data_IF_924113014850
#
_entry.id   IF_924113014850
#
_cell.length_a   1.000
_cell.length_b   1.000
_cell.length_c   1.000
_cell.angle_alpha   90.00
_cell.angle_beta   90.00
_cell.angle_gamma   90.00
#
_symmetry.space_group_name_H-M   'P 1'
#
loop_
_entity.id
_entity.type
_entity.pdbx_description
1 polymer ?
#
# COMPACT_ATOMS: atom_id res chain seq x y z
N UNK A 1 -12.71 -13.57 -10.38
CA UNK A 1 -11.11 -13.27 -10.53
C UNK A 1 -10.89 -14.08 -9.28
N UNK A 2 -10.36 -14.71 -8.98
CA UNK A 2 -9.40 -15.12 -7.51
C UNK A 2 -8.26 -14.44 -7.80
N UNK A 3 -8.12 -13.39 -7.23
CA UNK A 3 -7.38 -12.72 -6.77
C UNK A 3 -5.90 -13.47 -5.73
N UNK A 4 -5.26 -14.54 -6.16
CA UNK A 4 -4.69 -14.91 -5.47
C UNK A 4 -4.00 -14.21 -4.39
N UNK A 5 -4.53 -13.73 -3.27
CA UNK A 5 -4.26 -13.21 -1.67
C UNK A 5 -2.36 -14.11 -1.60
N UNK A 6 -1.66 -14.81 -2.65
CA UNK A 6 -0.35 -15.80 -1.72
C UNK A 6 0.51 -15.10 -1.90
N UNK A 7 0.33 -14.28 -3.35
CA UNK A 7 1.91 -13.76 -3.76
C UNK A 7 2.37 -13.03 -3.45
N UNK A 8 1.58 -12.14 -2.63
CA UNK A 8 2.52 -10.76 -1.51
C UNK A 8 2.79 -11.39 -0.44
N UNK A 9 3.13 -12.81 0.19
CA UNK A 9 3.58 -13.04 1.16
C UNK A 9 5.06 -13.80 0.94
N UNK A 10 5.59 -13.72 0.01
CA UNK A 10 7.15 -13.91 -0.20
C UNK A 10 8.19 -13.07 -0.60
N UNK A 11 7.88 -11.87 -0.65
CA UNK A 11 8.69 -10.60 -1.15
C UNK A 11 9.62 -10.69 0.14
N UNK A 12 10.90 -10.91 -0.20
CA UNK A 12 11.95 -11.10 0.99
C UNK A 12 12.90 -9.82 0.63
N UNK A 13 12.80 -8.72 1.48
CA UNK A 13 13.51 -7.56 0.85
C UNK A 13 15.80 -7.79 1.50
N UNK A 14 15.76 -8.40 2.22
CA UNK A 14 16.89 -9.05 2.48
C UNK A 14 17.52 -9.46 1.38
N UNK A 15 17.20 -10.51 0.16
CA UNK A 15 17.93 -10.79 -0.94
C UNK A 15 17.37 -10.13 -2.33
N UNK A 16 16.32 -8.86 -1.86
CA UNK A 16 15.51 -7.99 -2.84
C UNK A 16 16.30 -7.21 -4.04
N UNK A 17 16.67 -7.26 -4.96
CA UNK A 17 17.30 -6.69 -5.77
C UNK A 17 16.71 -4.81 -5.92
N UNK A 18 17.14 -4.06 -6.15
CA UNK A 18 16.18 -2.42 -6.66
C UNK A 18 15.35 -2.95 -7.81
N UNK A 19 15.69 -3.64 -8.47
CA UNK A 19 14.75 -3.98 -9.72
C UNK A 19 13.45 -5.10 -9.04
N UNK A 20 13.71 -6.06 -8.20
CA UNK A 20 12.31 -7.26 -7.38
C UNK A 20 11.91 -5.40 -6.94
N UNK A 21 11.96 -4.51 -6.20
CA UNK A 21 11.46 -3.58 -5.39
C UNK A 21 10.56 -3.29 -6.23
N UNK A 22 10.68 -2.52 -7.59
CA UNK A 22 10.03 -2.23 -8.67
C UNK A 22 9.48 -2.44 -8.93
N UNK A 23 9.53 -3.79 -9.63
CA UNK A 23 8.60 -5.15 -10.30
C UNK A 23 7.44 -5.19 -9.54
N UNK A 24 7.70 -5.51 -8.19
CA UNK A 24 6.94 -5.54 -7.02
C UNK A 24 5.85 -4.40 -6.31
N UNK A 25 6.14 -3.29 -7.15
CA UNK A 25 5.54 -2.00 -6.35
C UNK A 25 4.58 -1.69 -8.02
N UNK A 26 5.22 -1.72 -8.84
CA UNK A 26 4.25 -1.72 -10.42
C UNK A 26 3.26 -2.89 -10.45
N UNK A 27 3.64 -4.43 -9.93
CA UNK A 27 2.51 -5.20 -10.05
C UNK A 27 1.21 -4.67 -8.89
N UNK A 28 1.80 -4.63 -7.77
CA UNK A 28 0.30 -3.86 -6.86
C UNK A 28 -0.47 -2.78 -7.33
N UNK A 29 0.78 -1.88 -7.88
CA UNK A 29 -0.27 -0.39 -8.43
C UNK A 29 -1.16 -1.01 -9.55
N UNK A 30 -0.83 -2.28 -10.50
CA UNK A 30 -1.58 -2.75 -11.57
C UNK A 30 -2.41 -3.25 -11.22
N UNK A 31 -2.23 -3.74 -10.12
CA UNK A 31 -3.97 -5.22 -9.61
C UNK A 31 -4.49 -4.04 -8.74
N UNK A 32 -4.26 -3.03 -8.30
CA UNK A 32 -4.94 -2.09 -7.27
C UNK A 32 -5.93 -1.06 -8.67
N UNK A 33 -5.14 -0.77 -9.84
CA UNK A 33 -5.95 -0.07 -10.84
C UNK A 33 -7.04 -1.00 -11.48
N UNK A 34 -7.00 -1.92 -11.71
CA UNK A 34 -7.64 -3.13 -12.25
C UNK A 34 -9.03 -3.32 -11.40
N UNK A 35 -8.23 -3.18 -9.71
CA UNK A 35 -9.62 -3.06 -8.80
C UNK A 35 -10.63 -1.73 -8.89
N UNK A 36 -10.36 -0.97 -9.44
CA UNK A 36 -10.55 0.54 -9.42
C UNK A 36 -11.58 0.36 -10.84
N UNK A 37 -10.88 0.13 -11.88
CA UNK A 37 -11.79 0.29 -13.29
C UNK A 37 -12.88 -0.83 -13.27
N UNK A 38 -12.32 -2.12 -12.92
CA UNK A 38 -13.70 -3.03 -12.31
C UNK A 38 -14.83 -2.64 -11.64
N UNK A 39 -14.90 -1.77 -10.52
CA UNK A 39 -15.12 -0.74 -9.64
C UNK A 39 -16.21 0.13 -10.32
N UNK A 40 -15.33 0.85 -11.37
CA UNK A 40 -15.82 2.48 -11.66
C UNK A 40 -16.82 1.85 -13.00
N UNK A 41 -16.58 0.63 -13.78
CA UNK A 41 -17.33 -0.05 -14.71
C UNK A 41 -18.83 -0.99 -14.08
N UNK A 42 -18.96 -0.92 -13.02
CA UNK A 42 -19.68 -1.51 -12.35
C UNK A 42 -20.62 -0.43 -11.57
N UNK A 43 -19.99 0.95 -11.59
CA UNK A 43 -20.60 1.87 -10.92
C UNK A 43 -21.20 2.75 -12.15
N UNK A 44 -20.41 2.50 -13.45
CA UNK A 44 -21.15 3.55 -14.12
C UNK A 44 -22.43 2.98 -15.29
N UNK A 45 -22.45 1.50 -15.08
CA UNK A 45 -23.75 0.70 -15.22
C UNK A 45 -24.62 1.31 -14.68
N UNK A 46 -24.41 0.77 -13.08
CA UNK A 46 -25.42 1.75 -12.01
C UNK A 46 -26.23 2.99 -12.25
N UNK A 47 -25.13 4.03 -12.34
CA UNK A 47 -25.76 5.76 -12.49
C UNK A 47 -26.16 5.97 -13.99
N UNK A 48 -26.10 5.11 -14.94
CA UNK A 48 -26.50 4.99 -16.20
C UNK A 48 -28.22 4.36 -16.10
N UNK A 49 -28.67 3.83 -15.25
CA UNK A 49 -29.54 2.54 -14.75
C UNK A 49 -30.38 3.75 -14.23
N UNK A 50 -29.66 4.29 -12.96
CA UNK A 50 -30.41 4.95 -11.85
C UNK A 50 -30.89 6.50 -13.07
N UNK A 51 -30.05 7.11 -13.65
CA UNK A 51 -30.18 8.70 -14.69
C UNK A 51 -31.18 7.95 -15.64
N UNK A 52 -31.79 7.17 -16.19
CA UNK A 52 -32.51 6.41 -17.13
C UNK A 52 -34.16 6.35 -16.31
N UNK A 53 -33.97 5.88 -15.20
CA UNK A 53 -35.26 6.26 -14.44
C UNK A 53 -35.64 7.30 -14.08
N UNK A 54 -34.29 8.08 -13.12
CA UNK A 54 -34.72 9.10 -12.35
C UNK A 54 -35.24 10.33 -13.64
N UNK A 55 -34.93 10.59 -15.28
CA UNK A 55 -35.87 11.22 -16.03
C UNK A 55 -36.84 10.17 -16.97
N UNK A 56 -38.30 11.10 -16.88
CA UNK A 56 -39.23 10.23 -17.75
C UNK A 56 -38.82 9.95 -19.14
N UNK A 57 -39.62 8.57 -19.67
CA UNK A 57 -38.82 8.45 -20.75
C UNK A 57 -39.60 9.09 -21.71
N UNK A 58 -39.53 8.81 -22.99
CA UNK A 58 -40.07 10.13 -23.88
C UNK A 58 -41.52 9.55 -24.03
N UNK A 59 -41.90 8.26 -23.77
CA UNK A 59 -43.35 7.57 -24.19
C UNK A 59 -44.18 8.01 -22.77
N UNK A 60 -43.47 8.38 -21.89
CA UNK A 60 -43.90 9.03 -20.13
C UNK A 60 -44.18 10.37 -20.37
N UNK A 61 -43.49 11.03 -21.24
CA UNK A 61 -43.95 12.22 -21.45
C UNK A 61 -44.74 12.71 -22.16
N UNK A 62 -45.21 11.51 -23.31
CA UNK A 62 -46.37 11.92 -23.88
C UNK A 62 -47.44 11.47 -23.29
N UNK A 63 -47.67 10.31 -22.81
CA UNK A 63 -48.52 9.79 -21.75
C UNK A 63 -49.04 11.26 -20.39
N UNK A 64 -47.95 11.63 -20.13
CA UNK A 64 -48.28 12.82 -19.33
C UNK A 64 -48.73 14.14 -19.38
N UNK A 65 -48.91 14.07 -20.82
CA UNK A 65 -49.49 15.27 -21.33
C UNK A 65 -51.64 15.04 -21.37
N UNK A 66 -51.50 13.86 -21.28
CA UNK A 66 -53.03 13.00 -21.31
C UNK A 66 -53.41 13.05 -19.88
N UNK A 67 -52.94 11.61 -19.34
CA UNK A 67 -53.03 11.16 -17.58
C UNK A 67 -51.66 11.13 -17.04
N UNK A 68 -51.78 11.96 -15.84
CA UNK A 68 -50.78 12.06 -14.92
C UNK A 68 -50.36 10.44 -14.76
N UNK A 69 -51.39 10.29 -13.94
CA UNK A 69 -51.59 8.64 -13.03
C UNK A 69 -50.90 7.64 -14.20
N UNK A 70 -51.15 7.78 -15.31
CA UNK A 70 -50.62 6.22 -16.27
C UNK A 70 -49.28 6.73 -16.89
N UNK A 71 -48.96 7.43 -16.67
CA UNK A 71 -47.63 8.23 -16.59
C UNK A 71 -46.47 7.87 -15.66
N UNK A 72 -47.43 7.98 -14.82
CA UNK A 72 -46.59 7.55 -13.23
C UNK A 72 -47.04 6.16 -12.62
N UNK A 73 -47.83 5.26 -12.96
CA UNK A 73 -47.94 3.81 -13.32
C UNK A 73 -47.00 3.30 -14.31
N UNK A 74 -46.39 3.60 -15.50
CA UNK A 74 -45.49 3.44 -16.36
C UNK A 74 -44.44 3.44 -15.88
N UNK A 75 -44.04 4.68 -15.05
CA UNK A 75 -42.88 4.44 -14.39
C UNK A 75 -42.15 3.61 -12.98
N UNK A 76 -43.10 3.14 -12.53
CA UNK A 76 -43.42 2.46 -11.77
C UNK A 76 -43.27 1.02 -11.58
N UNK A 77 -44.06 0.75 -13.07
CA UNK A 77 -43.69 -1.00 -13.95
C UNK A 77 -42.46 -0.53 -14.49
N UNK A 78 -41.81 0.06 -14.90
CA UNK A 78 -40.36 0.31 -15.36
C UNK A 78 -39.49 0.19 -14.47
N UNK A 79 -39.71 0.87 -13.47
CA UNK A 79 -38.83 0.53 -12.00
C UNK A 79 -38.90 -0.58 -11.22
N UNK A 80 -40.34 -1.30 -11.46
CA UNK A 80 -40.01 -2.47 -10.79
C UNK A 80 -39.72 -3.49 -11.91
N UNK A 81 -39.75 -3.99 -12.94
CA UNK A 81 -39.22 -4.35 -14.12
C UNK A 81 -37.76 -4.09 -14.08
N UNK A 82 -37.18 -2.98 -13.87
CA UNK A 82 -35.59 -3.15 -13.58
C UNK A 82 -35.06 -3.89 -12.48
N UNK A 83 -35.30 -4.16 -11.52
CA UNK A 83 -34.95 -4.91 -10.50
C UNK A 83 -33.81 -4.19 -9.80
N UNK A 84 -33.66 -2.78 -9.50
CA UNK A 84 -33.08 -2.30 -8.88
C UNK A 84 -32.30 -2.44 -8.03
N UNK A 85 -33.67 -3.05 -6.89
CA UNK A 85 -33.39 -3.25 -5.63
C UNK A 85 -32.48 -4.59 -5.26
N UNK A 86 -32.38 -5.02 -6.36
CA UNK A 86 -31.50 -6.52 -6.67
C UNK A 86 -29.76 -5.60 -7.22
N UNK A 87 -29.85 -4.78 -7.80
CA UNK A 87 -28.82 -4.27 -8.88
C UNK A 87 -28.28 -3.37 -8.15
N UNK A 88 -29.01 -2.62 -6.86
CA UNK A 88 -28.32 -1.79 -5.69
C UNK A 88 -27.42 -2.72 -4.55
N UNK A 89 -28.60 -4.31 -4.36
CA UNK A 89 -27.76 -4.66 -3.10
C UNK A 89 -26.78 -5.44 -4.32
N UNK A 90 -26.14 -5.94 -5.16
CA UNK A 90 -25.29 -6.42 -5.98
C UNK A 90 -24.37 -5.45 -5.67
N UNK A 91 -24.78 -4.29 -5.87
CA UNK A 91 -23.75 -3.05 -5.59
C UNK A 91 -22.76 -3.06 -4.27
N UNK A 92 -24.31 -3.23 -3.11
CA UNK A 92 -23.44 -2.78 -2.02
C UNK A 92 -22.59 -4.00 -1.55
N UNK A 93 -22.99 -5.21 -2.35
CA UNK A 93 -22.57 -6.44 -1.69
C UNK A 93 -20.90 -6.64 -2.14
N UNK A 94 -20.57 -6.51 -3.42
CA UNK A 94 -19.85 -6.23 -4.10
C UNK A 94 -18.65 -5.28 -4.00
N UNK A 95 -18.98 -3.87 -3.54
CA UNK A 95 -18.75 -2.95 -3.22
C UNK A 95 -17.55 -3.36 -1.15
N UNK A 96 -18.72 -4.08 -0.27
CA UNK A 96 -18.44 -4.49 0.84
C UNK A 96 -17.48 -5.28 0.97
N UNK A 97 -17.50 -6.55 -0.41
CA UNK A 97 -16.21 -7.64 -0.56
C UNK A 97 -15.42 -6.95 -1.07
N UNK A 98 -15.32 -5.67 -1.78
CA UNK A 98 -13.59 -4.96 -2.27
C UNK A 98 -13.57 -4.30 -1.29
N UNK A 99 -14.37 -3.64 -0.24
CA UNK A 99 -13.94 -2.93 0.92
C UNK A 99 -12.67 -3.78 2.03
N UNK A 100 -13.27 -5.31 2.06
CA UNK A 100 -13.12 -5.85 2.97
C UNK A 100 -11.14 -6.43 2.29
N UNK A 101 -11.80 -6.63 1.12
CA UNK A 101 -10.04 -7.10 0.30
C UNK A 101 -9.24 -6.00 0.06
N UNK A 102 -9.68 -4.89 0.32
CA UNK A 102 -8.65 -3.60 0.31
C UNK A 102 -8.22 -3.69 2.00
N UNK A 103 -9.08 -3.46 2.85
CA UNK A 103 -8.35 -3.46 3.94
C UNK A 103 -7.66 -4.36 4.62
N UNK A 104 -7.36 -5.92 4.21
CA UNK A 104 -6.59 -6.96 4.41
C UNK A 104 -5.70 -6.85 3.83
N UNK A 105 -5.64 -6.34 2.37
CA UNK A 105 -4.20 -5.91 1.70
C UNK A 105 -3.96 -4.84 2.59
N UNK A 106 -4.43 -3.46 3.69
CA UNK A 106 -4.01 -2.40 4.03
C UNK A 106 -3.25 -2.75 4.97
N UNK A 107 -3.90 -4.05 6.11
CA UNK A 107 -2.94 -4.40 7.38
C UNK A 107 -2.08 -5.39 6.44
N UNK A 108 -2.07 -5.54 6.05
CA UNK A 108 -0.43 -6.64 5.45
C UNK A 108 0.50 -5.39 4.77
N UNK A 109 -0.08 -3.98 4.59
CA UNK A 109 1.35 -3.28 3.92
C UNK A 109 1.46 -2.83 5.46
N UNK A 110 0.95 -2.30 6.47
CA UNK A 110 1.41 -1.94 7.36
C UNK A 110 1.80 -2.79 8.68
N UNK A 111 1.58 -4.08 8.04
CA UNK A 111 2.52 -4.93 8.96
C UNK A 111 3.80 -4.73 8.43
N UNK A 112 4.22 -4.64 7.01
CA UNK A 112 5.55 -4.96 5.92
C UNK A 112 6.00 -3.60 6.44
N UNK A 113 5.40 -2.11 6.88
CA UNK A 113 6.14 -1.05 7.23
C UNK A 113 6.75 -1.50 8.42
N UNK A 114 6.24 -1.76 9.30
CA UNK A 114 7.08 -2.14 10.98
C UNK A 114 7.75 -3.04 10.92
N UNK A 115 8.24 -4.29 9.87
CA UNK A 115 8.95 -4.88 9.48
C UNK A 115 10.17 -4.26 9.00
N UNK A 116 10.05 -3.46 7.81
CA UNK A 116 10.78 -2.89 6.94
C UNK A 116 11.59 -1.72 8.11
N UNK A 117 10.89 -0.86 8.88
CA UNK A 117 11.26 0.05 9.53
C UNK A 117 12.27 -0.92 11.03
N UNK A 118 11.91 -1.66 11.46
CA UNK A 118 12.44 -2.53 12.18
C UNK A 118 14.17 -2.95 12.43
N UNK A 119 13.95 -3.39 10.66
CA UNK A 119 15.01 -3.97 9.88
C UNK A 119 15.86 -2.71 9.53
N UNK A 120 15.29 -1.43 9.45
CA UNK A 120 16.44 -0.20 8.95
C UNK A 120 16.32 0.10 10.75
N UNK A 121 16.09 0.15 11.68
CA UNK A 121 16.73 0.85 12.89
C UNK A 121 17.57 0.11 13.10
N UNK A 122 17.53 -1.48 12.74
CA UNK A 122 18.68 -2.63 13.42
C UNK A 122 19.86 -2.28 12.52
N UNK A 123 19.61 -2.02 11.62
CA UNK A 123 20.88 -1.72 9.82
C UNK A 123 21.71 -0.72 10.57
N UNK A 124 20.68 0.04 11.12
CA UNK A 124 21.44 1.95 11.55
C UNK A 124 22.46 1.79 12.65
N UNK A 125 21.90 0.38 13.55
CA UNK A 125 22.81 0.45 14.61
C UNK A 125 23.61 -0.35 14.58
N UNK A 126 23.78 -1.42 13.83
CA UNK A 126 24.58 -2.14 12.88
C UNK A 126 25.90 -1.32 12.48
N UNK A 127 25.47 -0.55 11.60
CA UNK A 127 26.50 0.57 10.72
C UNK A 127 26.80 1.18 11.63
N UNK A 128 26.20 1.81 12.86
CA UNK A 128 26.63 2.98 13.61
C UNK A 128 28.12 2.23 14.46
N UNK A 129 28.04 0.68 14.85
CA UNK A 129 28.96 -0.39 15.41
C UNK A 129 30.36 -0.52 14.38
N UNK A 130 29.82 -0.87 13.56
CA UNK A 130 30.83 -0.97 11.99
C UNK A 130 31.53 0.23 12.02
N UNK A 131 31.66 1.27 12.42
CA UNK A 131 31.94 2.91 11.87
C UNK A 131 32.87 2.99 13.09
N UNK A 132 32.32 2.88 14.73
CA UNK A 132 32.69 2.84 15.73
C UNK A 132 34.41 1.60 15.47
N UNK A 133 33.83 0.33 15.54
CA UNK A 133 35.08 -0.68 15.35
C UNK A 133 36.33 -0.14 14.08
N UNK A 134 35.59 0.47 13.09
CA UNK A 134 36.74 0.78 11.96
C UNK A 134 37.21 2.07 12.99
N UNK A 135 36.87 3.12 13.31
CA UNK A 135 37.79 4.06 13.98
C UNK A 135 38.56 3.54 15.24
N UNK A 136 38.17 2.29 15.81
CA UNK A 136 39.18 1.81 16.89
C UNK A 136 40.48 1.48 16.40
N UNK A 137 40.12 0.33 15.07
CA UNK A 137 40.93 -0.14 14.21
C UNK A 137 42.23 0.70 13.74
N UNK A 138 41.76 1.76 13.04
CA UNK A 138 42.62 2.36 12.94
C UNK A 138 43.49 3.38 13.85
N UNK A 139 43.30 3.23 14.92
CA UNK A 139 43.65 3.84 16.21
C UNK A 139 44.73 3.05 16.36
N UNK A 140 44.25 1.33 16.51
CA UNK A 140 45.61 0.61 16.49
C UNK A 140 46.41 0.44 15.56
N UNK A 141 46.02 0.52 13.86
CA UNK A 141 47.20 0.99 13.27
C UNK A 141 47.85 1.66 13.38
N UNK A 142 47.45 3.00 13.86
CA UNK A 142 48.22 4.15 13.49
C UNK A 142 49.60 4.10 14.73
N UNK A 143 48.90 3.35 16.02
CA UNK A 143 49.87 3.04 17.03
C UNK A 143 51.01 2.16 16.90
N UNK A 144 50.80 1.52 15.88
CA UNK A 144 51.90 0.27 15.67
C UNK A 144 52.80 0.72 14.63
N UNK A 145 52.72 2.05 13.74
CA UNK A 145 53.31 2.94 12.74
C UNK A 145 55.11 3.27 13.60
N UNK A 146 54.87 3.95 14.82
CA UNK A 146 55.91 4.48 15.18
C UNK A 146 56.17 3.30 16.00
N UNK A 147 56.00 2.24 16.60
CA UNK A 147 56.46 1.06 16.72
C UNK A 147 57.58 -0.09 15.95
N UNK A 148 56.96 0.15 14.80
CA UNK A 148 57.70 -0.51 13.77
C UNK A 148 59.30 -0.06 13.12
N UNK A 149 58.56 1.42 13.27
CA UNK A 149 60.11 2.37 12.84
C UNK A 149 60.73 2.32 13.78
N UNK A 150 60.24 2.46 15.20
CA UNK A 150 61.44 2.33 16.25
C UNK A 150 62.19 0.89 16.48
N UNK A 151 61.56 -0.26 15.95
CA UNK A 151 62.29 -1.80 15.83
C UNK A 151 63.37 -1.74 14.69
N UNK A 152 62.89 -0.80 13.49
CA UNK A 152 63.25 -1.00 12.40
C UNK A 152 64.87 -0.38 12.42
N UNK A 153 64.78 0.66 13.22
CA UNK A 153 65.97 1.90 13.71
C UNK A 153 66.58 1.34 15.03
N UNK A 154 66.20 -0.13 15.83
CA UNK A 154 67.17 -0.23 16.48
C UNK A 154 67.65 -1.63 16.13
N UNK A 155 67.46 -2.35 15.19
CA UNK A 155 67.68 -3.20 14.54
C UNK A 155 69.29 -2.71 13.86
N UNK A 156 69.08 -1.65 13.01
CA UNK A 156 70.22 -1.06 12.14
C UNK A 156 70.91 -0.63 12.51
N UNK A 157 71.32 -0.60 14.19
CA UNK A 157 72.25 -0.41 14.53
C UNK A 157 72.72 -1.16 15.98
N UNK A 158 71.71 -2.27 15.81
CA UNK A 158 72.04 -3.31 16.88
C UNK A 158 73.84 -4.22 16.33
N UNK A 159 74.83 -4.29 17.45
CA UNK A 159 76.11 -5.09 17.24
C UNK A 159 75.80 -6.76 17.45
N UNK A 160 75.27 -6.85 18.36
CA UNK A 160 74.92 -8.02 19.68
C UNK A 160 73.93 -8.92 18.68
N UNK A 161 74.07 -9.74 18.28
CA UNK A 161 73.62 -10.73 17.01
C UNK A 161 72.84 -11.37 17.91
N UNK A 162 72.53 -11.93 19.35
CA UNK A 162 71.62 -12.17 19.90
C UNK A 162 70.31 -10.85 20.30
N UNK A 163 70.70 -9.97 20.23
CA UNK A 163 70.06 -8.98 21.00
C UNK A 163 69.28 -8.98 19.28
N UNK A 164 69.69 -8.80 18.38
CA UNK A 164 69.30 -8.40 16.80
C UNK A 164 68.29 -9.40 16.68
N UNK A 165 68.47 -10.99 16.85
CA UNK A 165 67.87 -12.14 16.31
C UNK A 165 66.44 -11.67 17.18
N UNK A 166 66.10 -11.45 18.46
CA UNK A 166 65.23 -11.11 19.37
C UNK A 166 64.13 -9.12 18.57
N UNK A 167 65.09 -8.32 18.43
CA UNK A 167 64.29 -7.53 17.68
C UNK A 167 63.67 -7.68 16.36
N UNK A 168 64.48 -8.46 15.30
CA UNK A 168 63.93 -8.96 13.98
C UNK A 168 62.80 -9.77 14.59
N UNK A 169 62.88 -10.63 15.74
CA UNK A 169 61.58 -11.78 16.10
C UNK A 169 60.44 -10.74 16.02
N UNK A 170 60.30 -9.98 17.28
CA UNK A 170 59.57 -8.24 17.73
C UNK A 170 58.51 -7.89 16.46
N UNK A 171 59.32 -7.43 15.42
CA UNK A 171 59.34 -7.35 14.46
C UNK A 171 58.87 -7.64 13.58
N UNK A 172 58.84 -8.73 13.53
CA UNK A 172 58.23 -9.74 12.55
C UNK A 172 56.62 -10.25 13.51
N UNK A 173 56.73 -10.24 14.58
CA UNK A 173 55.47 -10.43 15.51
C UNK A 173 54.46 -9.17 15.11
N UNK A 174 55.16 -8.21 15.37
CA UNK A 174 53.85 -6.81 15.40
C UNK A 174 53.87 -6.14 13.58
N UNK A 175 54.63 -6.56 12.79
CA UNK A 175 54.20 -6.73 11.54
C UNK A 175 53.21 -7.78 11.06
N UNK A 176 53.05 -8.81 11.76
CA UNK A 176 51.65 -9.97 11.41
C UNK A 176 50.52 -8.83 12.40
N UNK A 177 50.97 -8.51 12.89
CA UNK A 177 49.51 -7.82 14.03
C UNK A 177 49.42 -6.63 13.40
N UNK A 178 50.03 -6.25 12.67
CA UNK A 178 49.38 -4.90 11.58
C UNK A 178 48.78 -5.34 10.72
N UNK A 179 49.34 -6.51 9.47
CA UNK A 179 48.98 -6.87 8.66
C UNK A 179 47.03 -7.69 9.05
N UNK A 180 47.47 -8.32 9.97
CA UNK A 180 46.01 -8.84 11.04
C UNK A 180 44.99 -7.60 10.81
N UNK A 181 45.29 -6.33 11.42
CA UNK A 181 44.18 -5.34 11.58
C UNK A 181 43.90 -4.80 10.85
N UNK A 182 44.90 -4.50 9.61
CA UNK A 182 44.32 -4.05 8.09
C UNK A 182 43.75 -4.53 7.21
N UNK A 183 43.24 -5.71 7.46
CA UNK A 183 42.85 -6.96 6.73
C UNK A 183 40.96 -6.91 7.60
N UNK A 184 41.37 -6.69 9.07
CA UNK A 184 39.92 -6.22 9.44
C UNK A 184 39.43 -5.05 9.48
N UNK A 185 40.09 -3.96 9.07
CA UNK A 185 39.83 -2.51 8.56
C UNK A 185 39.31 -2.68 7.20
N UNK A 186 39.36 -3.84 6.84
CA UNK A 186 39.30 -3.97 5.28
C UNK A 186 37.36 -4.69 5.52
N UNK A 187 37.66 -5.61 5.67
CA UNK A 187 36.51 -6.49 5.85
C UNK A 187 35.24 -5.57 6.86
N UNK A 188 35.84 -4.51 7.68
CA UNK A 188 35.05 -3.67 8.37
C UNK A 188 34.43 -2.13 7.52
N UNK A 189 35.19 -1.87 6.70
CA UNK A 189 34.86 -0.77 5.37
C UNK A 189 33.63 -1.98 5.08
N UNK A 190 33.72 -2.91 4.33
CA UNK A 190 32.94 -3.86 3.37
C UNK A 190 31.73 -3.84 3.84
N UNK A 191 31.63 -4.30 5.04
CA UNK A 191 30.27 -4.23 5.73
C UNK A 191 29.76 -3.21 6.34
N UNK A 192 30.47 -1.64 6.73
CA UNK A 192 29.63 -0.68 6.42
C UNK A 192 29.38 -0.11 5.01
N UNK A 193 29.96 -0.52 4.28
CA UNK A 193 29.10 0.03 2.83
C UNK A 193 28.02 -1.14 2.18
N UNK A 194 27.71 -2.35 3.02
CA UNK A 194 27.10 -3.51 2.80
C UNK A 194 25.44 -2.75 3.83
N UNK A 195 26.18 -2.65 4.73
CA UNK A 195 24.81 -1.92 5.41
C UNK A 195 24.44 -0.60 5.11
N UNK A 196 25.51 0.20 4.82
CA UNK A 196 24.61 1.73 3.63
C UNK A 196 23.85 1.15 2.73
N UNK A 197 23.93 0.44 1.65
CA UNK A 197 23.25 0.08 0.52
C UNK A 197 21.86 -0.69 1.09
N UNK A 198 21.83 -1.32 2.20
CA UNK A 198 20.33 -2.32 2.69
C UNK A 198 19.75 -0.58 3.37
N UNK A 199 20.36 0.01 3.82
CA UNK A 199 19.35 1.21 4.59
C UNK A 199 18.47 1.88 3.74
N UNK A 200 20.16 2.48 2.00
CA UNK A 200 18.91 3.32 1.51
C UNK A 200 18.06 1.60 0.51
N UNK A 201 18.26 0.50 0.55
CA UNK A 201 16.56 0.26 -0.25
C UNK A 201 15.82 -0.10 0.68
N UNK A 202 16.23 -0.33 1.95
CA UNK A 202 14.86 0.14 3.14
C UNK A 202 14.21 0.94 3.41
N UNK A 203 14.55 2.74 3.00
CA UNK A 203 14.16 3.40 2.86
C UNK A 203 13.29 3.44 1.72
N UNK A 204 13.92 3.81 0.39
CA UNK A 204 13.13 3.48 -0.52
C UNK A 204 11.58 2.23 -0.96
N UNK A 205 12.32 1.18 0.02
CA UNK A 205 10.92 0.27 0.38
C UNK A 205 10.04 0.84 1.29
N UNK A 206 10.35 1.42 2.20
CA UNK A 206 9.40 1.75 3.02
C UNK A 206 8.85 3.24 2.88
N UNK A 207 9.30 4.31 1.87
CA UNK A 207 8.42 5.33 1.25
C UNK A 207 7.50 4.68 0.31
N UNK A 208 7.73 3.78 -0.97
CA UNK A 208 6.94 2.76 -1.17
C UNK A 208 5.35 2.17 -0.68
N UNK A 209 6.08 1.63 0.03
CA UNK A 209 4.32 0.98 1.35
C UNK A 209 3.96 2.24 1.50
N UNK A 210 4.14 2.76 2.03
CA UNK A 210 3.58 4.59 3.27
C UNK A 210 2.66 4.47 2.20
N UNK A 211 3.60 5.20 0.71
CA UNK A 211 2.58 5.88 -0.60
C UNK A 211 1.40 4.46 -0.65
N UNK A 212 1.65 3.15 -1.34
CA UNK A 212 0.36 2.17 -1.08
C UNK A 212 -0.20 2.31 -0.43
N UNK A 213 0.05 2.11 1.01
CA UNK A 213 -1.04 2.14 2.39
C UNK A 213 -1.75 4.02 1.90
N UNK A 214 -1.31 4.94 2.39
CA UNK A 214 -1.99 6.47 1.55
C UNK A 214 -3.32 6.02 0.58
N UNK A 215 -2.66 5.29 -0.83
CA UNK A 215 -3.69 5.25 -2.02
C UNK A 215 -4.73 4.28 -1.70
N UNK A 216 -4.31 3.18 -0.91
CA UNK A 216 -5.47 2.57 -0.81
C UNK A 216 -6.28 2.52 0.28
N UNK A 217 -6.06 3.91 1.56
CA UNK A 217 -7.00 3.98 2.47
C UNK A 217 -7.99 5.43 1.64
N UNK A 218 -7.42 6.53 0.74
CA UNK A 218 -7.73 6.89 -0.15
C UNK A 218 -8.92 6.49 -0.97
N UNK A 219 -8.64 5.19 -1.71
CA UNK A 219 -9.51 4.39 -1.99
C UNK A 219 -11.07 3.86 -1.51
N UNK A 220 -10.60 2.77 -0.46
CA UNK A 220 -11.41 2.78 0.60
C UNK A 220 -12.41 3.58 1.34
N UNK A 221 -11.91 4.60 1.20
CA UNK A 221 -12.73 6.47 1.99
C UNK A 221 -13.72 6.14 0.64
N UNK A 222 -13.18 6.25 -0.31
CA UNK A 222 -13.97 6.84 -1.78
C UNK A 222 -15.21 6.02 -1.78
N UNK A 223 -14.80 4.76 -1.68
CA UNK A 223 -15.93 3.72 -2.55
C UNK A 223 -16.73 3.92 -1.23
N UNK A 224 -16.56 3.71 0.00
CA UNK A 224 -17.79 3.92 1.20
C UNK A 224 -18.24 5.05 1.10
N UNK A 225 -17.75 6.31 0.61
CA UNK A 225 -18.55 7.70 0.40
C UNK A 225 -19.42 7.38 -0.80
N UNK A 226 -19.04 6.77 -1.71
CA UNK A 226 -19.63 7.12 -3.17
C UNK A 226 -21.04 5.74 -2.96
N UNK A 227 -20.97 4.80 -2.17
CA UNK A 227 -21.84 3.74 -2.02
C UNK A 227 -23.05 3.83 -0.72
N UNK A 228 -22.25 5.04 -0.36
CA UNK A 228 -22.92 5.63 1.01
C UNK A 228 -24.29 6.75 0.24
N UNK A 229 -23.42 7.16 -0.88
CA UNK A 229 -24.71 8.63 -1.24
C UNK A 229 -25.65 7.91 -2.22
N UNK A 230 -25.27 6.95 -3.02
CA UNK A 230 -26.05 5.99 -3.73
C UNK A 230 -27.66 5.21 -3.02
N UNK A 231 -27.51 4.46 -2.07
CA UNK A 231 -28.14 4.20 -0.87
C UNK A 231 -29.18 5.45 -0.08
N UNK A 232 -28.64 6.48 -0.16
CA UNK A 232 -28.97 7.89 0.32
C UNK A 232 -30.17 8.33 -1.41
N UNK A 233 -29.52 8.15 -1.97
CA UNK A 233 -30.25 8.65 -3.39
C UNK A 233 -31.52 7.31 -3.31
N UNK A 234 -31.22 6.27 -3.78
CA UNK A 234 -31.89 5.27 -3.48
C UNK A 234 -33.28 5.48 -3.13
N UNK A 235 -32.93 5.61 -1.53
CA UNK A 235 -33.88 5.39 -0.60
C UNK A 235 -34.97 7.33 -0.42
N UNK A 236 -33.97 7.81 -0.82
CA UNK A 236 -35.04 9.15 -1.48
C UNK A 236 -35.81 9.23 -2.57
N UNK A 237 -35.48 8.57 -3.40
CA UNK A 237 -36.28 8.25 -4.71
C UNK A 237 -37.16 7.22 -3.90
N UNK A 238 -37.03 6.09 -3.44
CA UNK A 238 -38.23 4.71 -3.08
C UNK A 238 -39.90 6.07 -2.05
N UNK A 239 -38.70 6.78 -1.06
CA UNK A 239 -39.96 7.39 -0.44
C UNK A 239 -40.57 8.01 -0.99
N UNK A 240 -39.92 9.08 -2.25
CA UNK A 240 -40.80 10.06 -2.96
C UNK A 240 -41.56 9.19 -4.01
N UNK A 241 -41.66 7.72 -4.30
CA UNK A 241 -42.15 6.73 -5.26
C UNK A 241 -43.62 6.34 -4.07
N UNK A 242 -43.17 6.06 -2.83
CA UNK A 242 -44.37 5.60 -1.91
C UNK A 242 -45.48 6.67 -1.58
N UNK A 243 -45.27 8.36 -1.67
CA UNK A 243 -45.59 9.07 -1.19
C UNK A 243 -46.75 9.49 -2.51
N UNK A 244 -46.15 9.81 -3.53
CA UNK A 244 -47.08 9.97 -4.59
C UNK A 244 -47.68 8.63 -5.13
N UNK A 245 -47.51 7.23 -5.20
CA UNK A 245 -48.50 6.16 -4.61
C UNK A 245 -49.47 6.60 -3.60
N UNK A 246 -49.68 6.80 -2.54
CA UNK A 246 -50.28 7.42 -1.19
C UNK A 246 -51.42 8.22 -1.99
N UNK A 247 -50.79 9.37 -2.83
CA UNK A 247 -51.49 10.46 -2.80
C UNK A 247 -52.48 9.85 -4.25
N UNK A 248 -52.09 8.80 -5.17
CA UNK A 248 -53.06 8.05 -6.31
C UNK A 248 -53.97 7.48 -5.74
N UNK A 249 -53.85 7.26 -4.48
CA UNK A 249 -54.73 5.98 -3.90
C UNK A 249 -55.71 6.97 -2.67
N UNK A 250 -55.58 7.94 -2.51
CA UNK A 250 -56.24 8.96 -2.07
C UNK A 250 -57.31 9.80 -2.84
N UNK A 251 -56.26 10.30 -4.20
CA UNK A 251 -57.27 10.56 -4.86
C UNK A 251 -58.29 9.56 -5.53
N UNK A 252 -57.92 8.58 -5.65
CA UNK A 252 -59.10 7.04 -6.28
C UNK A 252 -60.17 7.15 -5.11
N UNK A 253 -59.43 7.05 -4.14
CA UNK A 253 -60.87 6.93 -2.72
C UNK A 253 -61.71 8.04 -2.89
N UNK A 254 -60.94 9.27 -3.23
CA UNK A 254 -61.88 10.47 -3.35
C UNK A 254 -62.95 10.07 -4.54
N UNK A 255 -62.55 9.96 -5.52
CA UNK A 255 -63.13 9.95 -6.54
C UNK A 255 -64.64 9.02 -6.72
N UNK A 256 -64.21 7.86 -6.43
CA UNK A 256 -64.93 6.87 -5.63
C UNK A 256 -66.01 7.11 -4.82
N UNK A 257 -65.77 8.14 -4.21
CA UNK A 257 -66.46 8.72 -2.75
C UNK A 257 -67.79 9.74 -3.35
N UNK A 258 -67.14 10.62 -4.65
CA UNK A 258 -67.93 11.45 -4.94
C UNK A 258 -68.79 11.05 -6.17
N UNK A 259 -68.83 9.38 -6.35
CA UNK A 259 -69.90 8.95 -7.54
C UNK A 259 -70.45 8.16 -6.97
N UNK A 260 -70.62 7.87 -5.55
CA UNK A 260 -71.65 7.26 -4.50
C UNK A 260 -72.39 8.50 -4.26
N UNK A 261 -72.05 9.71 -3.89
CA UNK A 261 -73.16 10.63 -3.42
C UNK A 261 -74.17 11.28 -4.41
N UNK A 262 -74.04 10.67 -5.65
CA UNK A 262 -74.96 10.80 -6.75
C UNK A 262 -75.86 10.01 -6.67
#
# INVERSE_FOLDING_TARGET
ARADAGDSVGFNIEVATLDDVHAHTETMNANIAELIMGLDDTTAGFSKDFDEMRNKSSMEKFVGIFSKGKAESMRQERMRSASIDEKLQDLIAKSDIIVKLLDGQLQELESQQEKVQKNLERSLGDREAAVAELEALRAEIEALDPQLIDLESKISVEQDAAQRTRLETELADTNTRYNALVQDEQVSISRSQTLERYIEKGKTWLDSLQNQAATQKVLINKLQTDTQQRVVLYDALSKSLKTAQQQDVAHRINEIGSQTDQ
#
